data_IF_339971828629
#
_entry.id   IF_339971828629
#
_cell.length_a   1.000
_cell.length_b   1.000
_cell.length_c   1.000
_cell.angle_alpha   90.00
_cell.angle_beta   90.00
_cell.angle_gamma   90.00
#
_symmetry.space_group_name_H-M   'P 1'
#
loop_
_entity.id
_entity.type
_entity.pdbx_description
1 polymer ?
#
# COMPACT_ATOMS: atom_id res chain seq x y z
N UNK A 1 23.33 2.82 -20.82
CA UNK A 1 24.66 2.44 -20.14
C UNK A 1 25.34 1.46 -20.81
N UNK A 2 26.61 0.97 -20.58
CA UNK A 2 27.18 -0.37 -21.22
C UNK A 2 27.14 -1.29 -19.75
N UNK A 3 27.38 -2.30 -20.31
CA UNK A 3 26.82 -3.43 -19.65
C UNK A 3 27.67 -3.98 -18.44
N UNK A 4 29.33 -3.91 -18.99
CA UNK A 4 29.92 -4.29 -18.31
C UNK A 4 29.91 -2.90 -17.05
N UNK A 5 29.56 -2.31 -17.00
CA UNK A 5 29.57 -1.29 -15.58
C UNK A 5 28.10 -1.61 -15.31
N UNK A 6 26.98 -2.32 -15.27
CA UNK A 6 26.16 -2.79 -14.38
C UNK A 6 26.76 -3.95 -13.74
N UNK A 7 27.47 -4.82 -14.17
CA UNK A 7 28.02 -6.56 -14.08
C UNK A 7 29.16 -5.99 -13.60
N UNK A 8 29.13 -4.53 -13.36
CA UNK A 8 30.95 -4.42 -12.18
C UNK A 8 30.84 -5.33 -10.48
N UNK A 9 31.71 -5.63 -10.26
CA UNK A 9 31.92 -6.25 -8.65
C UNK A 9 30.81 -7.44 -8.88
N UNK A 10 30.26 -7.99 -10.28
CA UNK A 10 29.35 -8.97 -9.83
C UNK A 10 30.15 -10.68 -10.65
N UNK A 11 30.16 -9.66 -12.07
CA UNK A 11 30.80 -10.84 -12.70
C UNK A 11 31.40 -10.05 -13.79
N UNK A 12 32.78 -11.10 -14.21
CA UNK A 12 33.50 -10.22 -15.95
C UNK A 12 32.88 -10.80 -17.00
N UNK A 13 32.57 -9.68 -17.89
CA UNK A 13 31.88 -9.84 -19.00
C UNK A 13 32.91 -9.34 -20.01
N UNK A 14 33.33 -9.75 -21.40
CA UNK A 14 34.11 -8.86 -22.77
C UNK A 14 32.76 -7.95 -23.52
N UNK A 15 31.95 -8.96 -23.39
CA UNK A 15 30.85 -8.39 -24.06
C UNK A 15 30.16 -6.80 -24.23
N UNK A 16 30.45 -5.83 -24.99
CA UNK A 16 29.72 -4.48 -24.74
C UNK A 16 28.26 -4.45 -25.77
N UNK A 17 28.01 -3.95 -25.11
CA UNK A 17 26.46 -3.69 -24.95
C UNK A 17 25.86 -2.47 -24.55
N UNK A 18 24.99 -1.60 -25.45
CA UNK A 18 24.34 -0.65 -24.67
C UNK A 18 22.90 -1.35 -24.11
N UNK A 19 22.80 -1.02 -22.78
CA UNK A 19 21.26 -1.11 -21.73
C UNK A 19 20.60 -0.16 -21.71
N UNK A 20 19.64 0.11 -22.15
CA UNK A 20 18.60 1.12 -21.43
C UNK A 20 17.86 0.83 -19.94
N UNK A 21 17.76 -0.23 -19.86
CA UNK A 21 17.36 -0.81 -18.53
C UNK A 21 17.57 -1.91 -18.13
N UNK A 22 17.07 -2.37 -16.55
CA UNK A 22 16.48 -3.72 -15.66
C UNK A 22 15.26 -4.28 -16.08
N UNK A 23 14.83 -4.91 -16.18
CA UNK A 23 13.54 -5.73 -16.28
C UNK A 23 13.14 -7.04 -15.16
N UNK A 24 12.84 -7.43 -14.24
CA UNK A 24 12.33 -8.87 -14.00
C UNK A 24 10.84 -9.50 -14.42
N UNK A 25 10.53 -8.37 -15.13
CA UNK A 25 9.22 -8.93 -15.57
C UNK A 25 8.57 -8.53 -17.05
N UNK A 26 8.01 -9.27 -18.16
CA UNK A 26 8.32 -9.13 -19.52
C UNK A 26 7.00 -8.32 -19.97
N UNK A 27 6.18 -8.27 -18.81
CA UNK A 27 4.88 -7.11 -19.02
C UNK A 27 5.44 -5.62 -18.93
N UNK A 28 6.79 -5.49 -18.01
CA UNK A 28 6.99 -3.89 -17.88
C UNK A 28 8.15 -3.83 -18.20
N UNK A 29 8.70 -4.68 -19.33
CA UNK A 29 10.09 -4.74 -20.13
C UNK A 29 9.91 -3.61 -21.53
N UNK A 30 11.02 -2.64 -21.39
CA UNK A 30 10.57 -2.23 -23.03
C UNK A 30 12.23 -2.52 -23.61
N UNK A 31 12.37 -2.50 -25.05
CA UNK A 31 13.11 -2.49 -26.02
C UNK A 31 14.57 -1.74 -25.43
N UNK A 32 15.44 -2.57 -25.71
CA UNK A 32 16.94 -2.26 -25.10
C UNK A 32 17.27 -2.32 -23.49
N UNK A 33 16.07 -3.50 -22.64
CA UNK A 33 16.35 -3.95 -21.87
C UNK A 33 17.07 -4.95 -21.54
N UNK A 34 17.74 -5.41 -20.38
CA UNK A 34 18.21 -6.46 -19.65
C UNK A 34 16.95 -7.01 -19.58
N UNK A 35 16.77 -8.31 -19.46
CA UNK A 35 15.62 -9.22 -18.93
C UNK A 35 16.70 -9.60 -18.00
N UNK A 36 16.12 -10.14 -16.48
CA UNK A 36 16.59 -10.98 -15.48
C UNK A 36 16.04 -12.00 -15.02
N UNK A 37 15.92 -13.06 -15.27
CA UNK A 37 15.67 -14.70 -15.25
C UNK A 37 16.14 -15.26 -14.19
N UNK A 38 15.04 -15.02 -12.80
CA UNK A 38 15.19 -15.71 -11.67
C UNK A 38 14.19 -16.85 -11.68
N UNK A 39 14.51 -17.69 -10.43
CA UNK A 39 13.61 -18.55 -9.68
C UNK A 39 12.41 -17.38 -9.26
N UNK A 40 10.99 -17.29 -9.40
CA UNK A 40 10.15 -16.79 -9.23
C UNK A 40 9.21 -18.34 -7.75
N UNK A 41 7.84 -18.05 -7.36
CA UNK A 41 7.13 -18.67 -6.17
C UNK A 41 6.64 -19.88 -6.92
N UNK A 42 6.59 -19.77 -8.12
CA UNK A 42 5.74 -20.81 -9.16
C UNK A 42 6.67 -20.92 -10.36
N UNK A 43 7.53 -20.21 -11.12
CA UNK A 43 7.92 -20.57 -12.21
C UNK A 43 8.78 -19.67 -12.38
N UNK A 44 10.17 -20.59 -13.29
CA UNK A 44 11.74 -19.80 -13.42
C UNK A 44 11.46 -18.98 -14.78
N UNK A 45 11.84 -17.67 -14.06
CA UNK A 45 11.67 -16.50 -15.61
C UNK A 45 12.46 -16.87 -16.76
N UNK A 46 13.32 -18.07 -16.87
CA UNK A 46 13.79 -18.84 -18.20
C UNK A 46 12.57 -18.95 -18.54
N UNK A 47 11.52 -19.43 -18.45
CA UNK A 47 9.85 -19.63 -19.52
C UNK A 47 9.33 -18.47 -19.89
N UNK A 48 9.95 -17.26 -19.85
CA UNK A 48 9.87 -16.28 -20.26
C UNK A 48 10.68 -15.03 -20.83
N UNK A 49 11.89 -15.89 -20.99
CA UNK A 49 12.80 -15.12 -22.00
C UNK A 49 12.41 -15.10 -23.54
N UNK A 50 11.50 -15.54 -24.85
CA UNK A 50 11.74 -15.73 -25.89
C UNK A 50 10.67 -14.33 -25.55
N UNK A 51 9.83 -13.82 -25.25
CA UNK A 51 8.52 -13.62 -24.63
C UNK A 51 9.65 -12.00 -24.87
N UNK A 52 10.60 -12.13 -23.60
CA UNK A 52 11.36 -10.87 -23.08
C UNK A 52 12.38 -10.95 -24.52
N UNK A 53 12.66 -11.97 -25.78
CA UNK A 53 13.47 -11.15 -26.84
C UNK A 53 11.85 -10.60 -27.61
N UNK A 54 10.82 -11.23 -27.84
CA UNK A 54 10.03 -10.44 -28.67
C UNK A 54 9.63 -9.29 -28.07
N UNK A 55 9.70 -8.77 -27.22
CA UNK A 55 9.90 -7.36 -26.49
C UNK A 55 10.60 -6.60 -26.67
N UNK A 56 12.22 -6.88 -27.23
CA UNK A 56 12.80 -5.94 -27.58
C UNK A 56 13.88 -6.11 -26.73
N UNK A 57 14.40 -7.09 -25.61
CA UNK A 57 15.49 -7.40 -24.10
C UNK A 57 16.82 -7.46 -25.45
N UNK A 58 17.98 -6.89 -24.47
CA UNK A 58 19.27 -6.81 -25.31
C UNK A 58 19.99 -7.98 -24.50
N UNK A 59 20.10 -8.63 -23.69
CA UNK A 59 20.58 -9.43 -23.02
C UNK A 59 20.16 -10.02 -21.59
N UNK A 60 19.90 -11.39 -21.29
CA UNK A 60 19.43 -12.05 -19.92
C UNK A 60 20.39 -12.38 -19.43
N UNK A 61 20.31 -11.57 -17.91
CA UNK A 61 20.86 -12.60 -17.18
C UNK A 61 20.45 -13.93 -16.00
N UNK A 62 20.90 -14.45 -16.40
CA UNK A 62 20.33 -16.28 -15.75
C UNK A 62 20.97 -16.57 -14.52
N UNK A 63 20.49 -16.85 -13.75
CA UNK A 63 20.81 -17.98 -12.24
C UNK A 63 21.27 -19.19 -12.16
N UNK A 64 22.61 -19.44 -12.42
CA UNK A 64 22.87 -20.66 -11.86
C UNK A 64 23.32 -21.82 -13.14
N UNK A 65 22.69 -21.43 -14.48
CA UNK A 65 22.28 -22.06 -15.45
C UNK A 65 22.66 -21.38 -16.89
N UNK A 66 23.67 -21.99 -17.44
CA UNK A 66 23.92 -21.41 -18.91
C UNK A 66 22.28 -22.05 -19.68
N UNK A 67 22.21 -20.93 -20.46
CA UNK A 67 21.03 -20.75 -21.70
C UNK A 67 21.54 -20.32 -22.59
N UNK A 68 21.13 -20.91 -23.51
CA UNK A 68 21.58 -20.38 -25.01
C UNK A 68 20.25 -20.12 -25.79
N UNK A 69 20.47 -18.29 -25.95
CA UNK A 69 18.89 -18.16 -26.99
C UNK A 69 19.82 -17.02 -28.31
N UNK A 70 18.22 -16.53 -28.72
CA UNK A 70 19.16 -15.56 -29.88
C UNK A 70 19.60 -14.45 -29.63
N UNK A 71 19.78 -13.81 -28.17
CA UNK A 71 20.36 -12.82 -27.39
C UNK A 71 21.69 -13.49 -26.49
N UNK A 72 22.50 -12.68 -26.62
CA UNK A 72 23.72 -13.03 -24.90
C UNK A 72 22.99 -12.82 -23.73
N UNK A 73 23.44 -14.09 -23.61
CA UNK A 73 22.63 -15.24 -22.10
C UNK A 73 23.91 -14.77 -21.01
N UNK A 74 24.21 -14.00 -20.15
CA UNK A 74 25.12 -14.12 -19.03
C UNK A 74 24.67 -14.44 -17.50
N UNK A 75 25.39 -15.39 -17.22
CA UNK A 75 25.33 -16.58 -16.16
C UNK A 75 25.95 -15.46 -15.17
N UNK A 76 24.93 -15.58 -13.77
CA UNK A 76 25.40 -15.03 -12.59
C UNK A 76 24.66 -15.76 -11.83
N UNK A 77 25.78 -16.10 -11.12
CA UNK A 77 25.79 -17.86 -9.28
C UNK A 77 24.84 -16.35 -8.75
N UNK A 78 23.89 -17.11 -7.97
CA UNK A 78 23.44 -16.52 -7.00
C UNK A 78 22.52 -15.18 -7.41
N UNK A 79 22.09 -14.59 -8.45
CA UNK A 79 21.67 -13.52 -9.34
C UNK A 79 21.11 -12.86 -8.39
N UNK A 80 20.27 -13.61 -7.02
CA UNK A 80 18.68 -13.06 -6.64
C UNK A 80 19.85 -11.85 -5.71
N UNK A 81 21.30 -12.71 -5.14
CA UNK A 81 21.74 -11.25 -3.99
C UNK A 81 22.49 -10.52 -4.34
N UNK A 82 22.85 -10.44 -6.15
CA UNK A 82 23.07 -9.08 -7.23
C UNK A 82 21.95 -7.90 -7.33
N UNK A 83 20.66 -8.52 -7.15
CA UNK A 83 19.55 -7.28 -7.73
C UNK A 83 19.96 -6.12 -6.74
N UNK A 84 20.61 -5.55 -6.08
CA UNK A 84 20.29 -4.52 -5.50
C UNK A 84 21.69 -3.54 -5.67
N UNK A 85 22.96 -4.17 -6.29
CA UNK A 85 23.91 -3.93 -6.91
C UNK A 85 23.84 -3.49 -8.62
N UNK A 86 23.09 -4.93 -8.56
CA UNK A 86 22.90 -4.53 -10.89
C UNK A 86 21.83 -3.17 -10.44
N UNK A 87 21.03 -2.57 -9.57
CA UNK A 87 20.15 -1.30 -9.37
C UNK A 87 20.71 -0.66 -9.19
N UNK A 88 21.83 -0.38 -8.31
CA UNK A 88 22.80 0.45 -8.20
C UNK A 88 23.60 1.08 -9.20
N UNK A 89 24.22 0.18 -9.62
CA UNK A 89 25.28 0.16 -10.84
C UNK A 89 24.55 0.95 -12.17
N UNK A 90 23.04 0.53 -12.47
CA UNK A 90 22.83 1.66 -13.57
C UNK A 90 22.24 2.64 -12.87
N UNK A 91 21.51 2.66 -11.83
CA UNK A 91 20.40 3.56 -11.50
C UNK A 91 21.13 4.32 -10.54
N UNK A 92 22.10 5.31 -10.92
CA UNK A 92 23.30 6.17 -10.13
C UNK A 92 23.12 7.08 -9.29
N UNK A 93 21.75 7.80 -10.00
CA UNK A 93 21.23 8.89 -9.28
C UNK A 93 20.02 9.06 -8.36
N UNK A 94 19.43 7.31 -7.91
CA UNK A 94 18.84 7.02 -7.28
C UNK A 94 19.12 7.63 -5.53
N UNK A 95 19.74 7.38 -5.34
CA UNK A 95 20.95 7.48 -4.11
C UNK A 95 20.90 9.27 -4.00
N UNK A 96 20.36 9.90 -4.58
CA UNK A 96 20.23 11.25 -4.42
C UNK A 96 18.79 11.87 -4.15
N UNK A 97 17.90 10.76 -3.94
CA UNK A 97 16.39 11.15 -3.32
C UNK A 97 16.46 10.51 -2.04
N UNK A 98 15.91 11.35 -0.70
CA UNK A 98 15.92 11.28 0.25
C UNK A 98 14.74 10.38 0.74
N UNK A 99 14.67 9.37 1.41
CA UNK A 99 14.15 8.15 1.04
C UNK A 99 13.25 7.85 2.39
N UNK A 100 12.02 8.36 3.09
CA UNK A 100 11.30 7.80 4.06
C UNK A 100 10.24 6.70 3.49
N UNK A 101 10.45 5.54 4.98
CA UNK A 101 9.59 4.40 4.34
C UNK A 101 8.49 4.03 5.43
N UNK A 102 6.94 3.55 5.23
CA UNK A 102 6.11 3.51 6.09
C UNK A 102 5.32 2.19 5.92
N UNK A 103 5.70 1.37 6.88
CA UNK A 103 5.50 -0.24 6.96
C UNK A 103 4.41 -0.15 8.74
N UNK A 104 3.38 -0.92 7.66
CA UNK A 104 2.44 -1.33 9.06
C UNK A 104 1.33 -2.37 8.58
N UNK A 105 0.37 -2.76 9.22
CA UNK A 105 -1.12 -3.34 8.30
C UNK A 105 -1.58 -3.14 7.69
N UNK A 106 -2.06 -1.84 8.47
CA UNK A 106 -3.13 -0.51 8.40
C UNK A 106 -2.35 1.13 8.07
N UNK A 107 -2.99 1.83 7.80
CA UNK A 107 -2.30 3.53 7.60
C UNK A 107 -1.28 3.81 6.56
N UNK A 108 -0.78 2.82 6.43
CA UNK A 108 0.38 2.85 5.08
C UNK A 108 0.55 4.39 4.39
N UNK A 109 -0.79 3.55 3.50
CA UNK A 109 -1.31 4.75 2.33
C UNK A 109 -1.36 6.28 2.73
N UNK A 110 -1.90 6.21 3.89
CA UNK A 110 -3.04 7.38 4.57
C UNK A 110 -1.85 7.75 4.85
N UNK A 111 -0.74 7.34 5.76
CA UNK A 111 0.18 8.27 6.27
C UNK A 111 1.63 8.73 5.07
N UNK A 112 1.51 7.63 4.33
CA UNK A 112 2.29 8.50 2.72
C UNK A 112 1.52 9.72 2.12
N UNK A 113 0.33 9.45 2.01
CA UNK A 113 -0.29 10.83 1.29
C UNK A 113 -0.06 11.76 2.56
N UNK A 114 -0.38 11.69 3.12
CA UNK A 114 -0.41 12.64 4.32
C UNK A 114 1.19 13.65 4.56
N UNK A 115 2.26 12.68 4.31
CA UNK A 115 2.98 13.33 4.23
C UNK A 115 3.62 14.26 3.11
N UNK A 116 3.44 13.54 2.10
CA UNK A 116 3.06 13.79 0.82
C UNK A 116 2.73 15.44 0.66
N UNK A 117 1.27 15.42 1.15
CA UNK A 117 0.21 16.57 1.13
C UNK A 117 1.14 17.94 1.91
N UNK A 118 1.57 17.46 3.03
CA UNK A 118 2.07 18.36 4.03
C UNK A 118 3.46 19.20 3.16
N UNK A 119 4.14 18.20 2.52
CA UNK A 119 5.81 18.39 1.74
C UNK A 119 5.03 19.44 0.79
N UNK A 120 3.82 19.07 0.04
CA UNK A 120 3.05 19.89 -1.06
C UNK A 120 3.12 21.56 -0.47
N UNK A 121 2.34 21.61 0.74
CA UNK A 121 1.88 22.19 1.39
C UNK A 121 3.15 23.34 1.74
N UNK A 122 4.19 22.72 2.02
CA UNK A 122 5.79 23.23 2.12
C UNK A 122 6.31 23.67 1.16
N UNK A 123 5.53 23.37 0.07
CA UNK A 123 6.73 23.49 -1.17
C UNK A 123 7.78 23.00 -1.40
N UNK A 124 8.12 21.78 -0.78
CA UNK A 124 9.03 20.62 -0.75
C UNK A 124 8.77 19.54 -1.98
N UNK A 125 9.34 19.53 -3.09
CA UNK A 125 9.28 18.34 -4.26
C UNK A 125 9.08 17.00 -3.37
N UNK A 126 8.29 16.38 -3.59
CA UNK A 126 8.32 14.78 -3.21
C UNK A 126 7.86 13.90 -3.71
N UNK A 127 7.47 13.03 -3.85
CA UNK A 127 6.90 12.03 -4.64
C UNK A 127 6.72 10.32 -3.55
N UNK A 128 5.49 9.94 -4.42
CA UNK A 128 5.20 8.52 -3.09
C UNK A 128 5.29 7.47 -3.89
N UNK A 129 5.21 6.17 -3.79
CA UNK A 129 5.41 5.03 -4.55
C UNK A 129 4.63 3.70 -3.37
N UNK A 130 3.50 3.44 -3.92
CA UNK A 130 2.99 2.70 -3.06
C UNK A 130 1.62 2.21 -3.74
N UNK A 131 0.36 2.32 -2.62
CA UNK A 131 -0.46 1.49 -2.93
C UNK A 131 -1.41 2.23 -4.36
N UNK A 132 -1.74 3.34 -4.23
CA UNK A 132 -1.60 4.63 -5.64
C UNK A 132 -1.20 4.68 -6.65
N UNK A 133 -0.17 3.88 -6.87
CA UNK A 133 0.95 4.07 -7.77
C UNK A 133 2.44 4.48 -7.17
N UNK A 134 2.85 5.02 -8.10
CA UNK A 134 4.06 6.00 -8.11
C UNK A 134 3.56 7.54 -8.62
N UNK A 135 3.45 8.39 -7.82
CA UNK A 135 3.33 9.74 -8.52
C UNK A 135 4.55 10.48 -9.02
N UNK A 136 4.13 11.55 -9.74
CA UNK A 136 5.04 12.13 -10.60
C UNK A 136 5.61 11.34 -11.45
N UNK A 137 5.23 10.35 -12.06
CA UNK A 137 6.51 9.84 -13.13
C UNK A 137 5.17 8.82 -13.98
N UNK A 138 5.54 8.31 -15.22
CA UNK A 138 4.74 7.45 -16.07
C UNK A 138 4.76 6.18 -15.96
N UNK A 139 5.97 5.77 -14.63
CA UNK A 139 5.84 4.70 -14.44
C UNK A 139 4.67 3.92 -13.17
N UNK A 140 4.31 2.72 -13.98
CA UNK A 140 3.02 1.97 -12.99
C UNK A 140 3.36 0.51 -12.37
N UNK A 141 3.00 0.51 -11.25
CA UNK A 141 3.02 -0.43 -10.59
C UNK A 141 1.37 -1.10 -10.15
N UNK A 142 1.08 -2.44 -9.93
CA UNK A 142 -0.07 -3.14 -9.37
C UNK A 142 0.10 -3.40 -7.72
N UNK A 143 1.56 -3.38 -7.50
CA UNK A 143 1.59 -3.79 -6.11
C UNK A 143 2.21 -2.75 -5.17
N UNK A 144 1.75 -2.77 -3.93
CA UNK A 144 1.87 -1.54 -3.09
C UNK A 144 3.54 -1.05 -3.03
N UNK A 145 4.11 -2.29 -2.93
CA UNK A 145 5.69 -1.95 -3.12
C UNK A 145 6.16 -2.86 -4.59
N UNK A 146 6.86 -1.68 -5.66
CA UNK A 146 6.70 -2.93 -6.76
C UNK A 146 7.94 -3.36 -6.87
N UNK A 147 8.59 -4.02 -7.76
CA UNK A 147 10.26 -4.79 -7.86
C UNK A 147 11.63 -3.72 -7.48
N UNK A 148 12.28 -4.17 -7.43
CA UNK A 148 13.26 -3.64 -6.68
C UNK A 148 14.07 -2.65 -8.34
N UNK A 149 13.82 -3.29 -9.46
CA UNK A 149 14.61 -1.87 -10.78
C UNK A 149 13.31 -1.34 -10.72
N UNK A 150 12.18 -1.44 -11.08
CA UNK A 150 10.98 -0.20 -10.79
C UNK A 150 11.14 0.74 -9.80
N UNK A 151 11.25 0.52 -8.60
CA UNK A 151 11.62 1.27 -7.65
C UNK A 151 12.44 2.10 -7.93
N UNK A 152 14.30 1.86 -8.40
CA UNK A 152 14.98 2.26 -8.50
C UNK A 152 15.46 3.19 -9.90
N UNK A 153 14.42 2.56 -10.95
CA UNK A 153 14.12 3.74 -12.27
C UNK A 153 13.22 4.37 -11.75
N UNK A 154 12.50 4.38 -10.74
CA UNK A 154 11.03 5.76 -10.28
C UNK A 154 12.64 6.28 -9.81
N UNK A 155 13.22 6.40 -8.35
CA UNK A 155 13.78 7.21 -7.97
C UNK A 155 15.13 7.98 -8.87
N UNK A 156 15.47 7.47 -10.01
CA UNK A 156 16.41 8.04 -10.86
C UNK A 156 15.80 8.72 -11.55
N UNK A 157 14.59 8.56 -11.89
CA UNK A 157 13.13 10.15 -12.56
C UNK A 157 13.12 10.91 -11.32
N UNK A 158 13.10 10.67 -10.41
CA UNK A 158 12.74 11.36 -9.34
C UNK A 158 13.95 12.21 -9.44
N UNK A 159 14.88 11.83 -9.21
CA UNK A 159 16.50 12.41 -9.03
C UNK A 159 16.66 13.58 -10.23
N UNK A 160 16.12 13.23 -11.99
CA UNK A 160 16.32 14.18 -12.55
C UNK A 160 15.21 14.75 -12.60
N UNK A 161 13.94 14.66 -12.31
CA UNK A 161 12.62 15.94 -12.12
C UNK A 161 13.09 16.69 -11.39
N UNK A 162 14.08 16.83 -10.22
CA UNK A 162 14.37 17.46 -8.88
C UNK A 162 13.33 16.90 -7.35
N UNK A 163 12.68 16.06 -7.67
CA UNK A 163 12.24 15.80 -6.23
C UNK A 163 13.07 15.32 -5.38
N UNK A 164 13.39 15.66 -4.72
CA UNK A 164 14.26 15.35 -3.52
C UNK A 164 13.72 14.27 -2.30
N UNK A 165 12.50 13.86 -1.79
CA UNK A 165 11.96 13.27 -1.11
C UNK A 165 11.33 12.26 -1.71
N UNK A 166 11.29 10.84 -1.65
CA UNK A 166 10.44 9.88 -1.53
C UNK A 166 9.69 9.12 -0.74
N UNK A 167 8.43 9.03 -0.53
CA UNK A 167 7.41 7.99 0.62
C UNK A 167 7.16 6.80 0.02
N UNK A 168 7.39 5.64 0.85
CA UNK A 168 7.75 4.39 -0.03
C UNK A 168 6.74 3.87 0.81
N UNK A 169 5.83 3.47 0.78
CA UNK A 169 4.98 2.03 1.37
C UNK A 169 5.92 0.55 0.92
N UNK A 170 6.51 0.07 2.54
CA UNK A 170 7.10 -0.84 2.91
C UNK A 170 6.58 -2.32 3.53
N UNK A 171 6.14 -2.65 1.84
CA UNK A 171 4.94 -3.81 2.81
C UNK A 171 5.91 -5.00 3.44
N UNK A 172 5.41 -5.81 3.93
CA UNK A 172 6.20 -6.88 4.57
C UNK A 172 6.68 -8.18 3.24
N UNK A 173 5.74 -8.10 2.46
CA UNK A 173 6.44 -8.92 1.49
C UNK A 173 7.57 -8.49 0.47
N UNK A 174 7.69 -7.14 0.55
CA UNK A 174 8.82 -5.94 -0.31
C UNK A 174 9.92 -6.72 0.82
N UNK A 175 9.72 -6.18 2.64
CA UNK A 175 10.41 -6.16 3.08
C UNK A 175 11.32 -7.72 3.16
N UNK A 176 10.42 -8.86 3.03
CA UNK A 176 10.82 -10.03 2.92
C UNK A 176 11.76 -10.41 1.37
N UNK A 177 10.96 -10.38 0.37
CA UNK A 177 11.60 -9.79 -1.05
C UNK A 177 12.80 -9.47 -0.86
N UNK A 178 13.08 -8.83 -0.59
CA UNK A 178 14.47 -7.59 -1.08
C UNK A 178 14.23 -6.56 -1.96
N UNK A 179 12.84 -6.36 -2.29
CA UNK A 179 12.37 -5.13 -2.95
C UNK A 179 13.10 -3.80 -2.22
N UNK A 180 13.13 -3.63 -1.47
CA UNK A 180 14.35 -2.62 -0.70
C UNK A 180 15.61 -2.43 -0.57
N UNK A 181 16.57 -3.57 -1.00
CA UNK A 181 17.57 -4.02 -0.77
C UNK A 181 18.29 -3.21 -1.08
N UNK A 182 19.29 -2.73 -0.36
CA UNK A 182 20.17 -1.57 -0.70
C UNK A 182 20.30 0.07 -1.03
N UNK A 183 18.98 0.59 -0.67
CA UNK A 183 18.14 1.64 -0.34
C UNK A 183 18.55 2.24 0.83
N UNK A 184 18.44 2.93 1.61
CA UNK A 184 19.14 3.72 3.01
C UNK A 184 17.72 4.62 2.75
N UNK A 185 17.32 4.33 4.32
CA UNK A 185 15.88 5.38 4.58
C UNK A 185 16.32 6.50 5.58
N UNK A 186 16.01 7.10 5.62
CA UNK A 186 15.63 8.43 6.61
C UNK A 186 15.09 8.55 7.41
N UNK A 187 14.39 7.64 7.57
CA UNK A 187 12.44 7.41 8.45
C UNK A 187 12.53 6.13 7.82
N UNK A 188 11.84 5.68 9.09
CA UNK A 188 10.99 4.34 9.30
C UNK A 188 9.87 4.60 9.70
N UNK A 189 8.79 4.10 9.64
CA UNK A 189 7.55 4.58 10.67
C UNK A 189 6.85 3.44 10.67
N UNK A 190 6.35 3.08 11.18
CA UNK A 190 5.41 1.88 11.96
C UNK A 190 4.02 2.65 12.70
N UNK A 191 3.10 2.09 11.86
CA UNK A 191 1.68 2.27 12.06
C UNK A 191 0.97 1.58 13.08
N UNK A 192 0.84 -0.08 12.10
CA UNK A 192 0.23 -1.34 13.69
C UNK A 192 0.84 -2.33 13.30
N UNK A 193 0.16 -3.25 13.81
CA UNK A 193 0.31 -4.95 13.25
C UNK A 193 -1.29 -5.51 13.78
N UNK A 194 -1.99 -5.35 12.69
CA UNK A 194 -3.34 -6.35 13.11
C UNK A 194 -3.07 -8.23 12.09
N UNK A 195 -3.71 -8.59 12.25
CA UNK A 195 -3.96 -10.06 11.47
C UNK A 195 -4.08 -9.80 9.76
N UNK A 196 -3.18 -9.80 9.28
CA UNK A 196 -3.37 -10.51 7.95
C UNK A 196 -1.81 -10.74 7.09
N UNK A 197 -2.35 -11.46 5.89
CA UNK A 197 -1.06 -12.17 5.10
C UNK A 197 -0.62 -13.39 6.19
N UNK A 198 -1.31 -13.96 6.65
CA UNK A 198 -1.18 -15.58 7.32
C UNK A 198 -0.82 -16.37 6.35
N UNK A 199 -1.38 -16.40 5.01
CA UNK A 199 -1.10 -16.98 3.87
C UNK A 199 0.41 -16.92 3.79
N UNK A 200 0.92 -16.00 3.65
CA UNK A 200 2.31 -15.91 3.09
C UNK A 200 3.24 -16.10 4.61
N UNK A 201 2.76 -15.16 5.93
CA UNK A 201 3.96 -15.04 6.44
C UNK A 201 3.97 -16.34 7.87
N UNK A 202 2.32 -16.90 7.63
CA UNK A 202 1.88 -17.98 8.59
C UNK A 202 1.90 -18.31 10.17
N UNK A 203 2.71 -17.36 10.34
CA UNK A 203 2.01 -16.87 11.76
C UNK A 203 2.41 -15.64 12.02
N UNK A 204 1.65 -14.87 13.22
CA UNK A 204 2.24 -13.06 13.21
C UNK A 204 3.32 -12.70 13.37
N UNK A 205 4.02 -13.48 14.38
CA UNK A 205 4.83 -13.33 14.78
C UNK A 205 6.29 -13.25 13.52
N UNK A 206 6.20 -14.28 12.55
CA UNK A 206 7.05 -13.61 11.30
C UNK A 206 6.89 -12.71 10.52
N UNK A 207 5.42 -12.59 10.64
CA UNK A 207 5.08 -11.16 10.17
C UNK A 207 4.94 -10.11 10.97
N UNK A 208 5.27 -9.66 12.03
CA UNK A 208 6.14 -8.98 12.71
C UNK A 208 7.38 -8.99 12.09
N UNK A 209 8.20 -9.84 12.65
CA UNK A 209 9.60 -9.85 11.90
C UNK A 209 9.78 -9.14 10.47
N UNK A 210 8.97 -9.69 9.57
CA UNK A 210 9.19 -9.17 8.56
C UNK A 210 9.18 -7.47 8.01
N UNK A 211 8.11 -7.09 8.96
CA UNK A 211 7.69 -5.42 9.24
C UNK A 211 9.13 -4.92 10.28
N UNK A 212 10.04 -5.59 11.22
CA UNK A 212 10.99 -5.25 12.06
C UNK A 212 12.23 -4.74 11.10
N UNK A 213 12.37 -6.00 9.54
CA UNK A 213 13.72 -5.56 8.80
C UNK A 213 13.48 -3.82 8.54
N UNK A 214 12.28 -3.42 8.98
CA UNK A 214 12.56 -1.69 8.45
C UNK A 214 13.69 -1.35 9.14
N UNK A 215 13.92 -1.40 10.84
CA UNK A 215 14.20 -0.89 11.69
C UNK A 215 15.72 -1.56 12.14
N UNK A 216 16.40 -2.31 11.46
CA UNK A 216 17.61 -3.49 11.79
C UNK A 216 18.34 -3.04 10.84
N UNK A 217 19.76 -3.00 11.41
CA UNK A 217 21.22 -2.75 10.59
C UNK A 217 21.25 -1.68 10.01
N UNK A 218 20.75 -0.40 10.40
CA UNK A 218 21.01 0.91 9.89
C UNK A 218 19.69 1.55 8.25
N UNK A 219 19.04 0.14 8.49
CA UNK A 219 18.11 0.46 6.96
C UNK A 219 17.40 1.35 6.98
N UNK A 220 17.02 1.78 8.43
CA UNK A 220 16.17 3.31 8.59
C UNK A 220 17.15 3.87 9.97
N UNK A 221 17.33 5.17 9.36
CA UNK A 221 18.04 5.89 10.44
C UNK A 221 17.59 6.56 11.69
N UNK A 222 16.13 7.20 11.43
CA UNK A 222 15.27 7.37 12.01
C UNK A 222 14.11 6.85 12.12
N UNK A 223 13.35 5.99 13.33
CA UNK A 223 12.64 5.08 13.94
C UNK A 223 11.75 5.85 14.35
N UNK A 224 10.35 6.10 13.66
CA UNK A 224 9.01 6.54 14.11
C UNK A 224 8.07 5.60 14.57
N UNK A 225 7.63 5.04 15.15
CA UNK A 225 7.05 4.00 16.49
C UNK A 225 5.63 4.34 17.07
N UNK A 226 4.04 4.34 16.33
CA UNK A 226 3.00 4.38 17.03
C UNK A 226 3.21 3.15 18.54
N UNK A 227 3.35 3.96 19.73
CA UNK A 227 3.03 3.71 20.64
C UNK A 227 1.81 2.92 21.75
N UNK A 228 0.44 3.31 20.62
CA UNK A 228 -0.96 2.69 20.99
C UNK A 228 -0.94 1.38 20.38
N UNK A 229 -0.18 0.78 19.75
CA UNK A 229 -0.09 -0.54 19.35
C UNK A 229 0.91 -1.70 20.63
N UNK A 230 -0.06 -2.18 20.40
CA UNK A 230 0.53 -3.42 21.52
C UNK A 230 2.28 -3.93 21.33
N UNK A 231 2.45 -4.26 19.78
CA UNK A 231 3.87 -4.65 19.44
C UNK A 231 4.53 -3.06 19.22
N UNK A 232 4.56 -2.04 20.02
CA UNK A 232 5.50 -0.95 19.60
C UNK A 232 6.54 -1.27 20.15
N UNK A 233 6.65 -2.14 21.41
CA UNK A 233 7.98 -2.57 22.17
C UNK A 233 8.76 -3.71 21.27
N UNK A 234 8.40 -4.45 20.80
CA UNK A 234 9.29 -5.42 19.44
C UNK A 234 10.40 -4.23 18.75
N UNK A 235 9.89 -3.27 17.93
CA UNK A 235 9.95 -2.25 17.14
C UNK A 235 11.06 -1.90 17.71
N UNK A 236 10.70 -0.64 18.59
CA UNK A 236 11.76 -0.31 19.57
C UNK A 236 12.82 -0.85 20.10
N UNK A 237 12.78 -2.23 20.41
CA UNK A 237 13.64 -3.07 20.97
C UNK A 237 14.83 -3.68 19.87
N UNK A 238 13.98 -4.07 18.27
CA UNK A 238 14.95 -4.22 16.89
C UNK A 238 14.97 -2.60 16.45
N UNK A 239 14.71 -1.88 16.74
CA UNK A 239 15.75 -0.62 15.91
C UNK A 239 17.00 -0.46 16.20
N UNK A 240 17.72 -0.03 15.29
CA UNK A 240 19.10 0.39 15.21
C UNK A 240 19.47 1.71 15.75
N UNK A 241 18.16 2.77 15.69
CA UNK A 241 18.20 4.01 16.15
C UNK A 241 17.91 4.16 17.59
N UNK A 242 19.05 4.90 17.92
CA UNK A 242 19.47 5.12 19.45
C UNK A 242 18.06 5.90 20.53
N UNK A 243 17.69 6.76 19.71
CA UNK A 243 16.91 7.71 19.96
C UNK A 243 15.30 7.68 18.84
N UNK A 244 14.65 6.66 18.67
CA UNK A 244 13.63 6.85 18.40
C UNK A 244 12.46 7.41 18.59
N UNK A 245 11.62 8.29 17.82
CA UNK A 245 10.47 9.13 18.48
C UNK A 245 9.63 8.08 18.55
N UNK A 246 8.77 7.95 19.30
CA UNK A 246 7.24 7.78 20.10
C UNK A 246 5.94 8.33 19.31
N UNK A 247 5.14 7.90 19.01
CA UNK A 247 3.74 8.53 18.66
C UNK A 247 2.64 7.77 18.83
N UNK A 248 1.50 8.76 19.45
CA UNK A 248 0.26 8.14 19.86
C UNK A 248 -0.57 9.21 20.12
N UNK A 249 -2.14 8.66 20.07
CA UNK A 249 -3.38 9.96 19.96
C UNK A 249 -2.88 10.58 21.36
N UNK A 250 -2.40 10.16 22.20
CA UNK A 250 -2.49 11.16 23.56
C UNK A 250 -0.93 11.95 23.23
N UNK A 251 -0.82 12.62 22.46
CA UNK A 251 -0.01 13.36 21.78
C UNK A 251 -0.79 14.53 21.48
N UNK A 252 -1.85 14.12 21.16
CA UNK A 252 -2.58 15.39 21.11
C UNK A 252 -3.03 15.72 22.99
N UNK A 253 -3.26 16.74 22.97
CA UNK A 253 -3.72 17.31 24.43
C UNK A 253 -5.09 17.08 24.43
N UNK A 254 -6.23 17.32 23.49
CA UNK A 254 -7.46 16.87 23.47
C UNK A 254 -8.14 17.06 22.14
N UNK A 255 -8.76 16.42 22.19
CA UNK A 255 -9.72 16.05 20.32
C UNK A 255 -11.26 15.81 20.84
N UNK A 256 -11.91 16.07 20.04
CA UNK A 256 -13.65 15.88 19.99
C UNK A 256 -13.89 15.52 18.55
N UNK A 257 -14.95 14.74 18.19
CA UNK A 257 -15.65 14.82 16.84
C UNK A 257 -15.90 16.32 16.37
N UNK A 258 -15.84 16.37 15.57
CA UNK A 258 -16.33 17.91 14.18
C UNK A 258 -17.51 17.45 13.48
N UNK A 259 -18.32 17.84 12.78
CA UNK A 259 -18.88 17.80 11.85
C UNK A 259 -18.26 16.85 10.12
N UNK A 260 -16.65 17.42 10.09
CA UNK A 260 -15.85 17.01 8.83
C UNK A 260 -15.13 16.33 9.69
N UNK A 261 -14.68 15.89 10.65
CA UNK A 261 -13.20 15.29 11.30
C UNK A 261 -13.20 15.37 12.92
N UNK A 262 -12.53 15.94 13.37
CA UNK A 262 -11.48 16.34 14.38
C UNK A 262 -11.54 17.92 15.06
N UNK A 263 -12.06 18.50 16.40
CA UNK A 263 -11.14 19.97 16.68
C UNK A 263 -10.38 18.86 17.59
N UNK A 264 -8.80 19.29 17.29
CA UNK A 264 -7.41 18.73 17.85
C UNK A 264 -6.95 20.00 18.40
N UNK A 265 -6.33 19.89 19.64
CA UNK A 265 -5.41 20.61 20.11
C UNK A 265 -4.01 20.00 20.34
N UNK A 266 -2.95 20.28 19.56
CA UNK A 266 -1.39 19.67 19.61
C UNK A 266 -0.80 21.20 20.23
N UNK A 267 0.35 20.90 20.79
CA UNK A 267 0.71 21.83 21.72
C UNK A 267 0.02 23.20 21.94
N UNK A 268 0.65 24.30 21.54
CA UNK A 268 -0.09 25.57 21.94
C UNK A 268 -1.16 25.93 20.20
N UNK A 269 -1.28 24.99 19.82
CA UNK A 269 -2.56 25.03 18.89
C UNK A 269 -3.79 23.96 18.89
N UNK A 270 -4.61 24.78 18.52
CA UNK A 270 -6.22 24.57 17.75
C UNK A 270 -6.88 24.09 16.63
N UNK A 271 -6.72 23.52 15.85
CA UNK A 271 -6.92 23.31 14.39
C UNK A 271 -8.11 21.98 14.55
N UNK A 272 -8.97 22.07 12.96
CA UNK A 272 -9.80 21.29 12.97
C UNK A 272 -8.67 20.04 11.60
N UNK A 273 -8.82 19.03 12.48
CA UNK A 273 -8.19 18.00 11.19
C UNK A 273 -9.63 17.41 10.26
N UNK A 274 -9.43 17.49 9.16
CA UNK A 274 -10.79 17.23 8.40
C UNK A 274 -11.01 15.67 7.73
N UNK A 275 -10.49 14.80 8.87
CA UNK A 275 -10.61 13.66 8.40
C UNK A 275 -11.39 12.91 9.63
N UNK A 276 -12.49 11.90 9.18
CA UNK A 276 -12.86 11.15 10.04
C UNK A 276 -12.22 9.78 10.87
N UNK A 277 -12.52 9.23 11.40
CA UNK A 277 -12.06 8.03 12.13
C UNK A 277 -10.78 8.12 13.08
N UNK A 278 -10.47 7.83 14.61
CA UNK A 278 -9.75 8.14 15.26
C UNK A 278 -8.42 7.34 14.73
N UNK A 279 -8.20 6.83 13.49
CA UNK A 279 -6.84 6.33 13.48
C UNK A 279 -6.54 6.75 12.70
N UNK A 280 -7.30 7.88 12.01
CA UNK A 280 -6.50 9.12 11.33
C UNK A 280 -6.15 10.12 12.19
N UNK A 281 -6.56 10.22 13.09
CA UNK A 281 -5.34 10.86 13.80
C UNK A 281 -4.19 10.30 13.99
N UNK A 282 -3.94 9.18 14.59
CA UNK A 282 -2.80 8.21 14.85
C UNK A 282 -2.15 8.95 13.43
N UNK A 283 -2.48 8.37 12.25
CA UNK A 283 -1.86 8.90 10.99
C UNK A 283 -1.54 10.21 10.82
N UNK A 284 -2.13 11.00 10.91
CA UNK A 284 -1.86 12.49 11.08
C UNK A 284 -0.69 12.83 11.72
N UNK A 285 -0.54 12.63 12.93
CA UNK A 285 0.49 12.34 13.80
C UNK A 285 1.14 11.69 13.32
N UNK A 286 1.58 10.75 12.87
CA UNK A 286 2.87 9.93 12.12
C UNK A 286 3.16 10.64 10.78
N UNK A 287 2.35 11.41 10.35
CA UNK A 287 2.83 12.43 8.87
C UNK A 287 3.59 13.35 9.90
N UNK A 288 3.01 14.29 11.08
CA UNK A 288 3.19 14.88 11.64
C UNK A 288 5.13 15.31 12.36
N UNK A 289 5.17 14.45 12.62
CA UNK A 289 6.21 13.92 13.26
C UNK A 289 7.74 13.52 12.22
N UNK A 290 7.49 12.85 11.42
CA UNK A 290 8.10 12.30 10.00
C UNK A 290 8.48 13.60 9.62
N UNK A 291 7.45 14.82 9.11
CA UNK A 291 7.54 16.29 8.73
C UNK A 291 8.48 16.83 9.46
N UNK A 292 8.43 16.66 10.85
CA UNK A 292 8.93 17.51 12.00
C UNK A 292 10.45 17.05 11.85
N UNK A 293 10.67 15.63 11.63
CA UNK A 293 12.22 15.25 11.57
C UNK A 293 13.13 15.70 10.04
N UNK A 294 12.15 16.21 8.91
CA UNK A 294 12.58 16.95 8.23
C UNK A 294 13.38 18.31 8.33
N UNK A 295 12.89 18.66 9.59
CA UNK A 295 13.35 20.23 10.35
C UNK A 295 12.39 21.68 10.20
N UNK A 296 10.91 20.60 9.48
CA UNK A 296 10.28 21.84 10.01
C UNK A 296 9.48 21.75 10.89
N UNK A 297 9.29 23.09 11.71
CA UNK A 297 8.67 23.59 12.99
C UNK A 297 7.45 22.83 13.13
N UNK A 298 6.93 23.65 14.22
CA UNK A 298 5.15 23.09 15.06
C UNK A 298 4.52 24.26 14.06
N UNK A 299 5.03 26.00 14.41
CA UNK A 299 4.56 26.93 12.82
C UNK A 299 4.47 26.67 11.80
N UNK A 300 4.73 26.34 11.03
CA UNK A 300 4.95 25.54 9.45
C UNK A 300 4.36 24.40 9.41
N UNK A 301 4.33 22.92 10.52
CA UNK A 301 3.50 22.25 10.04
C UNK A 301 1.92 22.21 10.62
N UNK A 302 1.83 22.74 11.64
CA UNK A 302 1.02 22.56 12.35
C UNK A 302 -0.73 22.99 11.30
N UNK A 303 -0.71 24.42 10.91
CA UNK A 303 -1.54 25.04 10.21
C UNK A 303 -2.31 23.95 9.03
N UNK A 304 -1.32 23.18 8.15
CA UNK A 304 -1.66 22.09 7.13
C UNK A 304 -1.96 21.05 7.28
N UNK A 305 -2.46 20.91 8.67
CA UNK A 305 -3.17 19.29 9.17
C UNK A 305 -4.40 19.73 8.99
N UNK A 306 -5.00 20.96 9.15
CA UNK A 306 -6.22 21.37 8.46
C UNK A 306 -6.62 21.63 7.13
N UNK A 307 -5.57 20.90 6.03
CA UNK A 307 -6.00 21.14 4.93
C UNK A 307 -5.94 19.74 4.41
N UNK A 308 -5.57 18.56 5.02
CA UNK A 308 -5.38 17.11 4.90
C UNK A 308 -6.61 16.57 4.15
N UNK A 309 -6.58 15.93 3.47
CA UNK A 309 -7.60 14.75 2.58
C UNK A 309 -6.94 13.67 2.58
N UNK A 310 -8.53 12.66 2.73
CA UNK A 310 -7.87 11.23 2.73
C UNK A 310 -7.76 10.76 0.90
N UNK A 311 -6.63 9.94 1.19
CA UNK A 311 -6.39 9.44 0.04
C UNK A 311 -7.73 9.42 -0.81
N UNK A 312 -7.61 8.50 -2.04
CA UNK A 312 -8.98 7.66 -3.01
C UNK A 312 -9.15 6.70 -2.11
N UNK A 313 -10.50 6.35 -2.14
CA UNK A 313 -10.94 4.95 -1.46
C UNK A 313 -10.37 4.62 0.12
N UNK A 314 -10.46 5.80 0.71
CA UNK A 314 -9.80 5.69 2.16
C UNK A 314 -10.60 6.36 3.27
N UNK A 315 -11.73 6.03 3.92
CA UNK A 315 -12.77 6.33 4.14
C UNK A 315 -12.75 8.30 3.90
N UNK A 316 -13.31 7.21 2.11
CA UNK A 316 -14.17 8.82 1.40
C UNK A 316 -15.44 8.59 1.06
N UNK A 317 -15.71 10.03 1.17
CA UNK A 317 -17.39 10.35 1.36
C UNK A 317 -17.43 10.60 0.02
N UNK A 318 -18.38 10.68 -0.73
CA UNK A 318 -18.94 11.12 -2.37
C UNK A 318 -19.69 12.54 -2.36
N UNK A 319 -19.45 12.87 -2.97
CA UNK A 319 -20.05 14.50 -3.55
C UNK A 319 -21.29 14.59 -2.00
N UNK A 320 -20.48 14.76 -1.06
CA UNK A 320 -21.02 15.48 0.29
C UNK A 320 -22.72 14.48 0.37
N UNK A 321 -22.48 13.39 0.09
CA UNK A 321 -23.65 12.68 0.48
C UNK A 321 -23.02 11.82 1.74
N UNK A 322 -23.98 10.53 2.10
CA UNK A 322 -23.65 9.90 3.46
C UNK A 322 -23.47 8.54 2.83
N UNK A 323 -22.25 8.77 1.57
CA UNK A 323 -21.94 7.13 1.02
C UNK A 323 -20.31 7.43 1.17
N UNK A 324 -19.69 6.58 1.59
CA UNK A 324 -18.58 6.44 2.09
C UNK A 324 -17.72 5.19 1.31
N UNK A 325 -16.42 5.21 0.53
CA UNK A 325 -15.84 4.34 0.01
C UNK A 325 -14.60 4.40 1.11
N UNK A 326 -14.27 3.09 1.46
CA UNK A 326 -13.26 2.08 1.45
C UNK A 326 -12.43 1.27 1.17
N UNK A 327 -11.06 1.07 1.66
CA UNK A 327 -10.15 -0.16 0.82
C UNK A 327 -10.21 -1.07 2.34
N UNK A 328 -11.76 -0.99 3.25
CA UNK A 328 -11.27 -2.40 4.54
C UNK A 328 -11.62 -3.47 3.51
N UNK A 329 -10.50 -4.46 4.10
CA UNK A 329 -10.68 -5.97 3.25
C UNK A 329 -10.35 -6.86 4.83
N UNK A 330 -9.95 -6.30 5.58
CA UNK A 330 -9.48 -6.97 6.88
C UNK A 330 -10.84 -6.92 8.28
N UNK A 331 -10.54 -7.51 8.99
CA UNK A 331 -11.45 -7.62 10.15
C UNK A 331 -11.51 -6.31 10.84
N UNK A 332 -10.43 -5.84 11.01
CA UNK A 332 -9.76 -4.92 12.01
C UNK A 332 -10.04 -3.71 11.14
N UNK A 333 -9.68 -3.27 9.76
CA UNK A 333 -10.19 -2.44 8.62
C UNK A 333 -11.56 -2.43 8.79
N UNK A 334 -12.42 -3.01 8.35
CA UNK A 334 -14.15 -3.35 8.94
C UNK A 334 -14.50 -2.73 10.11
N UNK A 335 -14.34 -3.26 10.93
CA UNK A 335 -14.56 -2.60 12.37
C UNK A 335 -14.33 -1.22 12.47
N UNK A 336 -13.00 -0.69 12.31
CA UNK A 336 -12.33 0.38 12.12
C UNK A 336 -13.49 1.58 11.33
N UNK A 337 -13.65 1.29 10.10
CA UNK A 337 -14.69 2.17 9.12
C UNK A 337 -15.73 2.06 9.45
N UNK A 338 -16.67 0.83 10.18
CA UNK A 338 -17.91 1.04 10.47
C UNK A 338 -18.37 1.87 11.81
N UNK A 339 -17.18 1.67 12.50
CA UNK A 339 -17.06 2.48 13.87
C UNK A 339 -17.37 3.78 13.79
N UNK A 340 -16.36 4.22 12.91
CA UNK A 340 -16.23 5.61 12.38
C UNK A 340 -17.23 5.95 11.84
N UNK A 341 -18.45 5.29 11.27
CA UNK A 341 -19.66 6.12 10.69
C UNK A 341 -20.65 5.89 11.62
N UNK A 342 -20.75 4.71 12.84
CA UNK A 342 -21.52 4.85 13.70
C UNK A 342 -21.14 6.03 14.77
N UNK A 343 -19.78 6.10 15.07
CA UNK A 343 -19.63 7.64 15.46
C UNK A 343 -20.09 9.28 14.76
N UNK A 344 -19.79 9.02 13.92
CA UNK A 344 -20.18 10.40 13.02
C UNK A 344 -21.63 10.02 12.82
N UNK A 345 -22.37 9.13 12.82
CA UNK A 345 -23.71 8.97 12.35
C UNK A 345 -24.53 8.80 13.32
N UNK A 346 -24.46 8.65 14.75
CA UNK A 346 -24.55 8.00 15.93
C UNK A 346 -26.66 7.22 15.64
N UNK A 347 -27.31 8.28 15.25
CA UNK A 347 -28.93 8.13 14.88
C UNK A 347 -29.29 7.68 13.84
N UNK A 348 -28.10 7.01 12.45
CA UNK A 348 -28.34 6.66 11.49
C UNK A 348 -28.21 4.97 11.32
N UNK A 349 -29.00 4.69 10.06
CA UNK A 349 -29.00 3.14 10.36
C UNK A 349 -27.86 3.12 9.29
N UNK A 350 -26.96 2.21 9.47
CA UNK A 350 -25.93 2.16 8.72
C UNK A 350 -25.78 0.92 7.90
N UNK A 351 -25.41 1.21 6.64
CA UNK A 351 -25.54 0.11 5.74
C UNK A 351 -24.03 -0.56 4.78
N UNK A 352 -23.99 -1.48 5.07
CA UNK A 352 -22.34 -2.05 4.49
C UNK A 352 -22.50 -2.80 3.34
N UNK A 353 -21.62 -2.46 2.11
CA UNK A 353 -21.36 -3.71 0.70
C UNK A 353 -20.26 -3.57 1.05
N UNK A 354 -20.13 -5.02 0.97
CA UNK A 354 -18.41 -5.81 1.31
C UNK A 354 -18.50 -7.25 0.36
N UNK A 355 -17.28 -7.49 -0.37
CA UNK A 355 -17.12 -8.76 -0.04
C UNK A 355 -15.55 -9.55 0.01
N UNK A 356 -15.30 -10.75 -0.21
CA UNK A 356 -13.94 -11.23 0.35
C UNK A 356 -13.15 -11.56 -0.84
N UNK A 357 -11.74 -11.63 -0.94
CA UNK A 357 -10.90 -11.64 -2.22
C UNK A 357 -11.23 -13.52 -1.94
N UNK A 358 -11.28 -13.99 -3.36
CA UNK A 358 -10.69 -15.63 -3.54
C UNK A 358 -9.23 -16.05 -3.68
N UNK A 359 -8.53 -17.28 -3.67
CA UNK A 359 -7.10 -17.01 -3.48
C UNK A 359 -6.43 -16.47 -1.92
N UNK A 360 -7.37 -16.32 -1.10
CA UNK A 360 -6.12 -15.36 -0.28
C UNK A 360 -6.56 -15.88 0.80
N UNK A 361 -6.59 -15.19 2.39
CA UNK A 361 -6.87 -15.98 3.67
C UNK A 361 -8.22 -15.98 3.57
N UNK A 362 -8.41 -16.83 3.83
CA UNK A 362 -9.90 -18.11 4.55
C UNK A 362 -10.54 -17.80 5.40
N UNK A 363 -9.85 -17.54 6.41
CA UNK A 363 -10.10 -17.59 8.09
C UNK A 363 -10.42 -15.78 8.34
N UNK A 364 -10.42 -14.94 7.68
CA UNK A 364 -10.78 -14.14 7.89
C UNK A 364 -12.09 -13.53 7.36
N UNK A 365 -12.98 -14.11 6.41
CA UNK A 365 -14.33 -14.32 5.97
C UNK A 365 -15.64 -14.31 6.89
N UNK A 366 -15.29 -15.39 7.83
CA UNK A 366 -15.95 -15.41 8.90
C UNK A 366 -15.89 -13.93 10.22
N UNK A 367 -14.57 -13.89 10.47
CA UNK A 367 -14.57 -12.88 10.93
C UNK A 367 -15.26 -11.68 10.66
N UNK A 368 -14.78 -10.89 9.44
CA UNK A 368 -15.86 -9.98 8.61
C UNK A 368 -17.28 -9.76 8.58
N UNK A 369 -17.69 -11.07 8.02
CA UNK A 369 -19.29 -11.72 8.93
C UNK A 369 -19.53 -11.00 10.08
N UNK A 370 -19.15 -11.65 10.76
CA UNK A 370 -19.39 -11.22 12.63
C UNK A 370 -18.95 -9.55 12.53
N UNK A 371 -17.90 -9.08 12.45
CA UNK A 371 -18.03 -7.78 12.46
C UNK A 371 -19.02 -6.57 11.76
N UNK A 372 -19.53 -7.01 10.48
CA UNK A 372 -20.60 -6.25 9.76
C UNK A 372 -21.72 -6.61 10.69
N UNK A 373 -22.02 -7.82 11.46
CA UNK A 373 -23.17 -8.04 11.64
C UNK A 373 -23.17 -7.27 12.89
N UNK A 374 -22.48 -6.94 14.04
CA UNK A 374 -21.92 -6.42 15.18
C UNK A 374 -22.10 -4.49 14.99
N UNK A 375 -21.67 -4.24 14.02
CA UNK A 375 -21.83 -2.88 13.46
C UNK A 375 -22.55 -2.39 12.86
N UNK A 376 -22.67 -2.41 11.60
CA UNK A 376 -23.87 -2.65 10.57
C UNK A 376 -25.81 -2.82 10.64
N UNK A 377 -26.49 -2.09 10.45
CA UNK A 377 -27.59 -2.33 10.97
C UNK A 377 -28.09 -3.34 9.31
N UNK A 378 -28.08 -3.21 8.36
CA UNK A 378 -28.55 -3.92 7.04
C UNK A 378 -26.85 -4.35 6.29
N UNK A 379 -26.74 -5.30 5.90
CA UNK A 379 -25.44 -5.65 4.69
C UNK A 379 -25.88 -6.19 3.35
N UNK A 380 -24.87 -5.69 2.53
CA UNK A 380 -24.94 -6.51 1.27
C UNK A 380 -23.59 -7.06 0.86
N UNK A 381 -24.26 -8.59 0.77
CA UNK A 381 -22.57 -9.59 0.14
C UNK A 381 -22.39 -9.56 -1.24
N UNK A 382 -21.22 -8.97 -1.39
CA UNK A 382 -21.14 -9.10 -3.23
C UNK A 382 -19.85 -9.80 -3.38
N UNK A 383 -19.31 -9.65 -4.70
CA UNK A 383 -18.03 -9.87 -5.05
C UNK A 383 -17.30 -8.93 -5.25
N UNK A 384 -15.83 -9.37 -4.45
CA UNK A 384 -14.77 -8.36 -4.35
C UNK A 384 -13.86 -8.51 -5.88
N UNK A 385 -13.14 -9.47 -5.35
CA UNK A 385 -11.88 -10.09 -6.77
C UNK A 385 -12.05 -11.39 -6.68
N UNK A 386 -13.06 -12.73 -7.11
CA UNK A 386 -13.40 -14.02 -6.84
C UNK A 386 -12.27 -14.71 -7.04
N UNK A 387 -11.42 -14.31 -8.21
CA UNK A 387 -10.59 -15.12 -8.96
C UNK A 387 -10.91 -16.66 -9.49
N UNK A 388 -10.11 -17.57 -8.73
CA UNK A 388 -10.44 -18.94 -9.43
C UNK A 388 -11.09 -19.33 -8.03
N UNK A 389 -11.53 -18.89 -7.18
CA UNK A 389 -12.80 -19.33 -6.57
C UNK A 389 -14.48 -19.50 -6.94
N UNK A 390 -15.16 -20.33 -6.34
CA UNK A 390 -16.88 -20.06 -6.60
C UNK A 390 -17.39 -18.91 -5.66
N UNK A 391 -17.56 -17.77 -6.15
CA UNK A 391 -18.05 -16.78 -5.70
C UNK A 391 -19.48 -16.70 -4.69
N UNK A 392 -19.85 -17.78 -4.72
CA UNK A 392 -21.07 -18.58 -3.49
C UNK A 392 -20.46 -18.87 -2.74
N UNK A 393 -18.82 -19.84 -2.55
CA UNK A 393 -18.44 -20.61 -1.45
C UNK A 393 -18.01 -19.40 -0.52
N UNK A 394 -17.27 -18.06 -1.34
CA UNK A 394 -16.99 -16.73 -0.76
C UNK A 394 -17.78 -16.53 -0.11
N UNK A 395 -18.98 -16.14 -0.19
CA UNK A 395 -20.23 -15.61 0.29
C UNK A 395 -20.56 -16.55 1.35
N UNK A 396 -20.67 -17.88 1.42
CA UNK A 396 -21.25 -18.55 2.06
C UNK A 396 -20.29 -18.73 3.36
N UNK A 397 -18.74 -18.50 3.42
CA UNK A 397 -17.48 -17.96 4.29
C UNK A 397 -18.49 -17.09 5.36
N UNK A 398 -18.58 -15.73 4.41
CA UNK A 398 -18.75 -14.86 5.31
C UNK A 398 -20.07 -15.06 5.93
N UNK A 399 -21.00 -15.82 5.47
CA UNK A 399 -22.56 -15.71 6.03
C UNK A 399 -22.47 -16.64 7.25
N UNK A 400 -21.32 -17.28 7.45
CA UNK A 400 -21.23 -18.25 8.51
C UNK A 400 -20.72 -17.33 9.45
N UNK A 401 -20.30 -16.71 9.89
CA UNK A 401 -20.36 -15.00 10.74
C UNK A 401 -20.95 -13.97 11.03
N UNK A 402 -22.25 -14.19 10.38
CA UNK A 402 -23.38 -13.18 10.77
C UNK A 402 -24.51 -13.85 11.16
N UNK A 403 -25.18 -12.90 12.03
CA UNK A 403 -26.09 -13.68 12.59
C UNK A 403 -27.23 -13.69 12.59
N UNK A 404 -28.52 -14.37 12.47
CA UNK A 404 -29.90 -14.73 12.28
C UNK A 404 -30.56 -13.66 12.18
N UNK A 405 -30.12 -12.72 12.57
CA UNK A 405 -31.48 -11.74 12.87
C UNK A 405 -30.93 -10.34 12.37
N UNK A 406 -29.49 -10.18 11.70
CA UNK A 406 -29.94 -9.44 10.52
C UNK A 406 -29.83 -9.34 9.08
N UNK A 407 -30.25 -7.80 8.47
CA UNK A 407 -30.87 -8.03 7.68
C UNK A 407 -29.72 -8.21 6.48
N UNK A 408 -29.24 -9.42 5.97
CA UNK A 408 -28.09 -9.56 4.97
C UNK A 408 -29.32 -9.83 3.48
N UNK A 409 -28.66 -9.26 2.60
CA UNK A 409 -29.07 -9.10 1.23
C UNK A 409 -27.80 -10.35 0.43
N UNK A 410 -27.77 -10.40 -0.58
CA UNK A 410 -26.84 -10.89 -1.48
C UNK A 410 -27.46 -10.66 -2.90
N UNK A 411 -25.91 -9.96 -3.09
CA UNK A 411 -26.23 -9.51 -5.12
C UNK A 411 -24.43 -9.52 -5.78
N UNK A 412 -24.56 -10.90 -6.23
CA UNK A 412 -23.44 -11.14 -6.35
C UNK A 412 -22.28 -10.30 -7.69
N UNK A 413 -23.46 -9.19 -8.43
CA UNK A 413 -23.00 -8.50 -9.22
C UNK A 413 -22.35 -7.02 -8.50
N UNK A 414 -21.68 -6.75 -8.05
CA UNK A 414 -20.72 -5.80 -7.15
C UNK A 414 -21.51 -3.98 -7.82
N UNK A 415 -21.71 -4.12 -9.24
CA UNK A 415 -21.87 -2.97 -9.48
C UNK A 415 -23.89 -2.76 -9.90
N UNK A 416 -24.37 -3.85 -9.58
CA UNK A 416 -25.98 -3.96 -9.43
C UNK A 416 -25.89 -3.78 -7.51
N UNK A 417 -25.24 -4.34 -6.82
CA UNK A 417 -25.09 -4.41 -5.47
C UNK A 417 -25.17 -2.78 -4.92
N UNK A 418 -24.11 -1.90 -5.73
CA UNK A 418 -23.81 -0.61 -5.44
C UNK A 418 -24.94 0.58 -5.85
N UNK A 419 -25.52 -0.09 -7.08
CA UNK A 419 -26.38 0.27 -7.37
C UNK A 419 -27.61 0.47 -6.84
N UNK A 420 -28.39 -0.93 -6.56
CA UNK A 420 -29.53 -0.95 -5.70
C UNK A 420 -29.19 -0.34 -4.23
N UNK A 421 -28.46 -0.24 -3.57
CA UNK A 421 -28.38 0.10 -1.98
C UNK A 421 -28.16 1.78 -2.05
N UNK A 422 -27.75 2.42 -3.35
CA UNK A 422 -27.67 4.26 -3.85
C UNK A 422 -29.22 4.13 -3.73
N UNK A 423 -29.79 3.68 -4.91
CA UNK A 423 -31.30 4.01 -5.22
C UNK A 423 -32.09 3.90 -3.73
N UNK A 424 -32.10 2.66 -3.06
CA UNK A 424 -32.87 2.50 -1.71
C UNK A 424 -32.18 3.15 -0.40
N UNK A 425 -31.19 4.22 -0.34
CA UNK A 425 -30.82 4.70 0.94
C UNK A 425 -31.98 5.81 0.93
N UNK A 426 -32.34 5.48 2.03
CA UNK A 426 -33.07 6.82 3.18
C UNK A 426 -32.09 8.00 3.32
N UNK A 427 -32.87 8.88 3.64
CA UNK A 427 -32.21 10.35 4.09
C UNK A 427 -31.30 10.08 5.66
N UNK A 428 -32.08 9.43 6.70
CA UNK A 428 -31.32 8.99 7.80
C UNK A 428 -30.36 7.55 7.66
N UNK A 429 -29.84 7.14 6.98
CA UNK A 429 -28.64 5.88 6.24
C UNK A 429 -27.46 6.16 5.97
N UNK A 430 -26.33 5.65 6.56
CA UNK A 430 -25.10 5.64 5.50
C UNK A 430 -24.75 4.64 4.74
N UNK A 431 -24.57 4.98 3.91
CA UNK A 431 -23.90 3.98 3.53
C UNK A 431 -21.73 3.46 3.26
N UNK A 432 -21.58 2.70 3.49
CA UNK A 432 -20.19 2.04 3.60
C UNK A 432 -19.96 0.98 2.36
N UNK A 433 -19.26 1.11 1.39
CA UNK A 433 -18.66 0.41 0.01
C UNK A 433 -17.47 0.37 0.46
N UNK A 434 -17.37 -1.16 1.02
CA UNK A 434 -16.01 -1.54 1.36
C UNK A 434 -15.57 -2.82 0.54
N UNK A 435 -14.05 -3.14 0.54
CA UNK A 435 -12.62 -4.05 0.40
C UNK A 435 -12.28 -3.46 -1.13
N UNK A 436 -12.76 -2.72 -1.99
CA UNK A 436 -12.16 -2.02 -3.07
C UNK A 436 -11.78 -0.76 -3.20
N UNK A 437 -11.84 -0.16 -2.35
CA UNK A 437 -11.64 1.67 -2.47
C UNK A 437 -11.36 1.95 -3.94
N UNK A 438 -9.81 2.37 -3.87
CA UNK A 438 -9.38 2.69 -5.23
C UNK A 438 -8.98 1.95 -6.22
N UNK A 439 -9.53 0.66 -6.04
CA UNK A 439 -9.26 -0.13 -7.63
C UNK A 439 -10.36 0.10 -8.81
N UNK A 440 -9.24 -0.30 -9.74
CA UNK A 440 -9.77 0.14 -10.53
C UNK A 440 -10.07 -1.08 -11.71
N UNK A 441 -10.17 -2.07 -11.17
CA UNK A 441 -10.21 -3.23 -11.51
C UNK A 441 -10.87 -4.88 -10.78
N UNK A 442 -11.83 -5.76 -11.66
CA UNK A 442 -11.83 -6.65 -10.63
C UNK A 442 -11.58 -7.70 -11.33
N UNK A 443 -11.07 -9.02 -10.62
CA UNK A 443 -10.39 -9.75 -11.17
C UNK A 443 -11.59 -11.25 -11.02
N UNK A 444 -11.90 -11.44 -12.34
CA UNK A 444 -12.84 -12.87 -11.98
C UNK A 444 -11.77 -14.19 -13.13
N UNK A 445 -11.71 -15.12 -12.40
CA UNK A 445 -10.91 -16.47 -13.00
C UNK A 445 -9.71 -15.99 -13.48
N UNK A 446 -8.75 -16.00 -14.68
CA UNK A 446 -7.50 -15.32 -14.85
C UNK A 446 -8.01 -13.92 -15.34
N UNK A 447 -9.20 -13.33 -15.79
CA UNK A 447 -9.19 -12.13 -16.13
C UNK A 447 -9.23 -10.61 -15.40
N UNK A 448 -8.82 -9.66 -15.91
CA UNK A 448 -8.80 -8.74 -15.19
C UNK A 448 -10.08 -7.44 -15.70
N UNK A 449 -11.11 -7.18 -15.31
CA UNK A 449 -11.80 -6.10 -15.74
C UNK A 449 -12.25 -5.01 -15.44
N UNK A 450 -12.40 -3.53 -16.25
CA UNK A 450 -12.42 -2.78 -15.70
C UNK A 450 -13.71 -2.81 -14.71
N UNK A 451 -13.64 -2.08 -13.69
CA UNK A 451 -14.62 -1.83 -12.17
C UNK A 451 -13.92 -0.95 -11.21
N UNK A 452 -15.10 0.21 -11.05
CA UNK A 452 -14.61 1.29 -9.71
C UNK A 452 -15.94 1.25 -9.00
N UNK A 453 -15.45 1.29 -7.87
CA UNK A 453 -17.02 1.50 -6.49
C UNK A 453 -16.79 2.93 -6.87
N UNK A 454 -15.91 3.83 -7.08
CA UNK A 454 -16.03 5.14 -6.76
C UNK A 454 -17.09 5.72 -8.16
N UNK A 455 -16.35 5.23 -9.47
CA UNK A 455 -17.33 5.29 -10.69
C UNK A 455 -18.92 4.62 -10.82
N UNK A 456 -18.96 3.44 -10.40
CA UNK A 456 -20.18 2.95 -10.15
C UNK A 456 -20.98 3.74 -9.44
N UNK A 457 -20.37 4.28 -8.13
CA UNK A 457 -21.26 5.23 -7.50
C UNK A 457 -21.58 6.53 -7.48
N UNK A 458 -21.20 7.16 -8.60
CA UNK A 458 -20.92 8.21 -8.57
C UNK A 458 -21.99 8.40 -9.81
N UNK A 459 -22.46 7.07 -10.46
CA UNK A 459 -23.30 7.19 -11.81
C UNK A 459 -24.34 7.00 -11.27
N UNK A 460 -24.52 5.93 -9.98
CA UNK A 460 -25.73 6.07 -9.60
C UNK A 460 -26.53 7.11 -8.58
N UNK A 461 -25.88 8.30 -8.04
CA UNK A 461 -25.92 9.47 -7.58
C UNK A 461 -26.63 10.28 -8.82
N UNK A 462 -26.82 10.35 -10.22
CA UNK A 462 -27.17 11.09 -11.46
C UNK A 462 -28.70 10.85 -11.50
#
# INVERSE_FOLDING_TARGET
>A
MDIKLILKNIVKTDLTLSVSGLSLNTKTLKKGDVFVALQGEKTHGIEFIENAIEKGCVAVLIDGKDFDCKVPSIRVDNLKAHLSTLAQNFYTSAKNVDLIAVTGTNGKTSVSHYISQLLDFLETDNGVIGTLGMSKTENKSINTTPDIFSIYSTLEEYSSNKVNIAVIEASSHALMQGRLEGLSFSQGIFTNLTQDHLDYHQTMDNYREAKGKLFQDNFSKKAIINRDDENHQYFLDTSSDKEPITFGIDDLEFYKNSENGFICQLNDYVFELPLVGEFNLSNAIAAYNSVKCLGFNDDQIIPYLAKLSPPPGRMQQLANSNIWIDYAHTPDALDNALSTLRTHYPEFNIRVIFGCGGDRDKGKRQMMGKIASERADSIILTNDNPRSEDPQAIIDDILAGTKVENDVQIILDRGDAIRSAIQSLGEEEALLIAGKGHETTQVIGSKSHPFSDIEVALDALK
#
